data_IF_280413993539
#
_entry.id   IF_280413993539
#
_cell.length_a   1.000
_cell.length_b   1.000
_cell.length_c   1.000
_cell.angle_alpha   90.00
_cell.angle_beta   90.00
_cell.angle_gamma   90.00
#
_symmetry.space_group_name_H-M   'P 1'
#
loop_
_entity.id
_entity.type
_entity.pdbx_description
1 polymer ?
#
# COMPACT_ATOMS: atom_id res chain seq x y z
N UNK A 1 -14.25 9.48 19.41
CA UNK A 1 -13.79 10.96 19.41
C UNK A 1 -14.97 12.08 20.45
N UNK A 2 -15.97 12.35 19.80
CA UNK A 2 -16.97 12.93 20.84
C UNK A 2 -17.05 12.20 22.62
N UNK A 3 -16.88 10.75 22.41
CA UNK A 3 -17.20 10.40 23.76
C UNK A 3 -15.71 10.84 24.43
N UNK A 4 -15.01 10.68 24.29
CA UNK A 4 -13.81 11.58 24.41
C UNK A 4 -13.21 13.03 24.77
N UNK A 5 -14.21 13.64 23.73
CA UNK A 5 -14.42 15.22 24.10
C UNK A 5 -13.36 15.85 23.90
N UNK A 6 -11.91 15.30 22.91
CA UNK A 6 -10.89 16.21 22.82
C UNK A 6 -10.29 15.49 21.52
N UNK A 7 -9.07 16.19 20.58
CA UNK A 7 -8.89 15.94 19.81
C UNK A 7 -7.89 14.85 19.54
N UNK A 8 -7.87 13.88 19.05
CA UNK A 8 -7.15 12.66 19.03
C UNK A 8 -5.76 12.67 17.52
N UNK A 9 -4.77 12.60 18.27
CA UNK A 9 -3.67 12.26 17.12
C UNK A 9 -3.36 11.21 16.70
N UNK A 10 -3.48 10.13 15.77
CA UNK A 10 -3.34 9.21 15.19
C UNK A 10 -3.25 8.99 14.22
N UNK A 11 -1.74 8.09 13.83
CA UNK A 11 -0.99 7.64 12.76
C UNK A 11 -1.63 6.06 12.66
N UNK A 12 -1.12 5.94 11.68
CA UNK A 12 -1.37 4.35 11.30
C UNK A 12 -0.99 3.28 12.29
N UNK A 13 -2.10 2.50 12.87
CA UNK A 13 -2.02 1.65 13.69
C UNK A 13 -0.83 0.61 13.18
N UNK A 14 0.51 0.93 12.78
CA UNK A 14 1.11 -0.12 12.67
C UNK A 14 2.77 -0.10 13.66
N UNK A 15 3.44 -1.11 13.54
CA UNK A 15 4.72 -0.33 13.57
C UNK A 15 5.70 0.56 12.86
N UNK A 16 6.35 1.23 12.95
CA UNK A 16 7.26 2.09 12.26
C UNK A 16 7.88 1.23 11.17
N UNK A 17 7.49 1.79 9.42
CA UNK A 17 8.30 0.82 8.76
C UNK A 17 7.06 -0.06 7.84
N UNK A 18 6.31 -0.90 9.06
CA UNK A 18 5.77 -2.00 8.03
C UNK A 18 4.33 -1.45 7.09
N UNK A 19 3.87 -2.21 6.52
CA UNK A 19 2.74 -2.13 5.85
C UNK A 19 1.54 -1.91 6.75
N UNK A 20 0.56 -1.10 6.25
CA UNK A 20 -0.65 -0.24 7.47
C UNK A 20 -1.27 -1.56 7.88
N UNK A 21 -1.56 -1.21 9.16
CA UNK A 21 -3.09 -2.21 9.82
C UNK A 21 -4.56 -1.87 9.62
N UNK A 22 -4.62 -3.14 8.01
CA UNK A 22 -5.88 -2.72 7.55
C UNK A 22 -7.04 -3.74 8.35
N UNK A 23 -6.72 -4.37 9.49
CA UNK A 23 -7.60 -5.11 10.74
C UNK A 23 -7.44 -4.96 11.34
N UNK A 24 -7.92 -5.30 12.81
CA UNK A 24 -7.51 -5.37 14.16
C UNK A 24 -6.64 -6.18 14.68
N UNK A 25 -6.53 -7.84 13.60
CA UNK A 25 -5.62 -8.71 14.03
C UNK A 25 -4.06 -7.90 13.25
N UNK A 26 -3.89 -6.90 12.44
CA UNK A 26 -2.70 -6.84 11.46
C UNK A 26 -2.28 -5.79 13.10
N UNK A 27 -3.26 -4.85 13.57
CA UNK A 27 -2.84 -3.82 14.95
C UNK A 27 -2.54 -4.95 15.51
N UNK A 28 -2.79 -5.96 16.28
CA UNK A 28 -2.97 -6.34 17.26
C UNK A 28 -1.31 -7.27 16.83
N UNK A 29 -1.19 -7.80 16.34
CA UNK A 29 0.64 -8.67 15.66
C UNK A 29 1.72 -7.36 15.87
N UNK A 30 1.45 -6.38 15.45
CA UNK A 30 2.48 -5.34 15.82
C UNK A 30 2.59 -4.87 16.98
N UNK A 31 1.35 -4.46 17.82
CA UNK A 31 1.40 -3.51 19.09
C UNK A 31 0.66 -4.43 20.10
N UNK A 32 0.33 -5.42 20.25
CA UNK A 32 0.32 -6.56 21.30
C UNK A 32 1.19 -6.26 22.42
N UNK A 33 1.24 -5.66 23.71
CA UNK A 33 1.60 -5.44 24.65
C UNK A 33 2.36 -4.32 24.89
N UNK A 34 2.27 -3.42 23.90
CA UNK A 34 2.87 -2.17 23.15
C UNK A 34 1.64 -0.75 23.91
N UNK A 35 0.22 -1.48 24.04
CA UNK A 35 -0.72 -0.48 23.49
C UNK A 35 -1.94 -1.26 25.01
N UNK A 36 -2.66 0.03 25.03
CA UNK A 36 -3.85 -0.06 25.66
C UNK A 36 -4.90 -1.16 25.84
N UNK A 37 -5.07 -0.78 23.96
CA UNK A 37 -6.51 -0.91 23.84
C UNK A 37 -6.49 -1.31 22.37
N UNK A 38 -6.97 -1.93 21.39
CA UNK A 38 -7.60 -2.53 20.21
C UNK A 38 -8.97 -2.61 20.18
N UNK A 39 -9.68 -1.42 19.48
CA UNK A 39 -10.98 -1.92 18.47
C UNK A 39 -10.87 -2.25 17.68
N UNK A 40 -11.71 -3.55 17.66
CA UNK A 40 -12.08 -4.69 16.51
C UNK A 40 -13.47 -4.17 16.38
N UNK A 41 -13.66 -3.60 14.73
CA UNK A 41 -14.72 -3.03 13.98
C UNK A 41 -14.90 -3.87 13.18
N UNK A 42 -13.89 -4.77 12.64
CA UNK A 42 -13.31 -5.31 11.39
C UNK A 42 -12.65 -4.72 10.38
N UNK A 43 -12.02 -5.42 9.17
CA UNK A 43 -11.66 -4.61 7.96
C UNK A 43 -11.94 -2.86 7.79
N UNK A 44 -10.78 -2.31 7.66
CA UNK A 44 -10.89 -0.76 6.60
C UNK A 44 -11.70 -1.24 5.29
N UNK A 45 -12.83 -0.06 5.66
CA UNK A 45 -13.54 0.14 3.97
C UNK A 45 -12.47 0.21 2.86
N UNK A 46 -11.32 1.53 3.08
CA UNK A 46 -10.72 1.97 2.11
C UNK A 46 -9.51 1.36 1.60
N UNK A 47 -8.91 0.96 2.72
CA UNK A 47 -7.42 0.24 2.48
C UNK A 47 -6.02 0.89 2.33
N UNK A 48 -6.35 2.19 1.78
CA UNK A 48 -5.55 3.50 2.08
C UNK A 48 -5.32 4.46 2.70
N UNK A 49 -4.58 5.11 3.13
CA UNK A 49 -4.14 6.55 3.96
C UNK A 49 -5.00 7.70 3.37
N UNK A 50 -5.72 8.66 4.58
CA UNK A 50 -6.25 9.68 4.06
C UNK A 50 -5.25 11.03 2.57
N UNK A 51 -5.55 11.17 1.89
CA UNK A 51 -4.74 12.41 0.74
C UNK A 51 -4.35 13.57 2.07
N UNK A 52 -3.51 14.14 1.64
CA UNK A 52 -2.71 15.36 2.26
C UNK A 52 -3.02 16.13 1.21
N UNK A 53 -3.62 17.58 1.51
CA UNK A 53 -3.56 18.45 0.73
C UNK A 53 -3.11 19.84 1.10
N UNK A 54 -1.95 20.38 0.48
CA UNK A 54 -1.55 21.48 1.21
C UNK A 54 -2.16 22.71 0.37
N UNK A 55 -3.23 23.55 1.32
CA UNK A 55 -3.62 24.80 0.86
C UNK A 55 -2.95 26.23 1.23
N UNK A 56 -1.59 25.71 1.80
CA UNK A 56 -0.82 27.03 2.07
C UNK A 56 0.25 27.31 0.74
N UNK A 57 -0.24 26.29 -0.64
CA UNK A 57 0.31 26.92 -1.96
C UNK A 57 -0.88 27.14 -2.71
N UNK A 58 -0.32 27.99 -3.85
CA UNK A 58 -1.46 28.23 -5.29
C UNK A 58 -0.84 27.92 -6.23
N UNK A 59 -1.23 26.72 -6.95
CA UNK A 59 -2.35 25.91 -6.94
C UNK A 59 -2.31 24.99 -5.42
N UNK A 60 -2.99 24.96 -4.68
CA UNK A 60 -3.07 23.90 -3.81
C UNK A 60 -2.33 22.51 -4.10
N UNK A 61 -1.49 21.92 -3.10
CA UNK A 61 -0.68 20.60 -3.54
C UNK A 61 -1.37 19.68 -2.92
N UNK A 62 -1.41 18.68 -3.58
CA UNK A 62 -1.37 17.26 -3.03
C UNK A 62 0.01 16.44 -2.51
N UNK A 63 0.45 16.04 -1.08
CA UNK A 63 1.57 15.85 -0.69
C UNK A 63 1.71 14.52 -0.25
N UNK A 64 0.48 13.42 -0.66
CA UNK A 64 0.00 12.29 -0.23
C UNK A 64 -0.97 12.43 -1.11
N UNK A 65 -1.32 11.18 -2.16
CA UNK A 65 -2.15 10.91 -2.60
C UNK A 65 -3.02 9.59 -1.79
N UNK A 66 -4.01 9.47 -1.72
CA UNK A 66 -5.08 8.34 -0.89
C UNK A 66 -6.27 8.11 -1.51
N UNK A 67 -7.39 8.11 -0.52
CA UNK A 67 -8.72 7.99 -1.03
C UNK A 67 -9.77 8.90 -1.98
N UNK A 68 -9.32 10.27 -1.57
CA UNK A 68 -9.62 11.43 -2.22
C UNK A 68 -9.20 11.77 -3.53
N UNK A 69 -9.28 12.04 -4.71
CA UNK A 69 -9.05 12.06 -5.77
C UNK A 69 -8.79 13.15 -6.21
N UNK A 70 -7.39 13.13 -7.20
CA UNK A 70 -7.62 14.85 -7.40
C UNK A 70 -8.72 15.60 -8.83
N UNK A 71 -8.97 14.28 -9.14
CA UNK A 71 -10.43 14.28 -9.65
C UNK A 71 -11.88 14.54 -9.45
N UNK A 72 -11.70 14.17 -7.81
CA UNK A 72 -12.86 14.43 -7.03
C UNK A 72 -12.92 16.25 -6.43
N UNK A 73 -11.26 16.83 -6.31
CA UNK A 73 -10.83 18.27 -5.52
C UNK A 73 -11.09 19.02 -6.72
N UNK A 74 -10.71 18.89 -7.99
CA UNK A 74 -10.81 19.77 -8.93
C UNK A 74 -11.76 20.28 -8.99
N UNK A 75 -13.12 19.54 -9.42
CA UNK A 75 -14.48 20.68 -9.51
C UNK A 75 -14.94 21.74 -8.67
N UNK A 76 -14.01 21.27 -7.10
CA UNK A 76 -14.58 22.01 -5.87
C UNK A 76 -13.85 23.42 -5.82
N UNK A 77 -12.33 22.67 -5.78
CA UNK A 77 -11.54 23.91 -5.63
C UNK A 77 -10.40 24.22 -6.67
N UNK A 78 -11.16 24.17 -8.06
CA UNK A 78 -9.91 23.99 -9.28
C UNK A 78 -8.73 23.33 -8.93
N UNK A 79 -7.65 23.65 -9.93
CA UNK A 79 -6.56 23.21 -10.26
C UNK A 79 -5.92 23.07 -9.01
N UNK A 80 -5.42 21.26 -9.01
CA UNK A 80 -4.47 20.78 -7.98
C UNK A 80 -3.54 20.36 -8.52
N UNK A 81 -2.23 20.55 -8.24
CA UNK A 81 -1.07 19.95 -8.30
C UNK A 81 -0.27 18.69 -7.61
N UNK A 82 0.35 17.84 -8.04
CA UNK A 82 1.06 16.54 -7.19
C UNK A 82 2.35 17.40 -6.73
N UNK A 83 2.36 17.20 -5.50
CA UNK A 83 3.57 17.66 -4.90
C UNK A 83 5.15 16.75 -5.75
N UNK A 84 6.11 17.19 -6.17
CA UNK A 84 7.06 16.35 -6.94
C UNK A 84 7.79 16.75 -5.75
N UNK A 85 8.39 17.57 -4.94
CA UNK A 85 9.60 17.82 -4.50
C UNK A 85 9.86 17.38 -3.15
N UNK A 86 10.81 16.76 -3.15
CA UNK A 86 11.58 16.09 -1.70
C UNK A 86 11.19 16.80 -0.43
N UNK A 87 11.20 17.81 -0.77
CA UNK A 87 11.37 18.91 0.69
C UNK A 87 9.49 19.48 0.76
N UNK A 88 8.64 19.29 -0.20
CA UNK A 88 7.34 19.57 0.30
C UNK A 88 6.88 17.94 0.44
N UNK A 89 7.16 17.43 0.14
CA UNK A 89 6.96 15.61 0.98
C UNK A 89 6.99 15.74 2.12
N UNK A 90 8.14 15.93 2.96
CA UNK A 90 8.29 16.49 4.59
C UNK A 90 7.33 16.65 5.40
N UNK A 91 6.51 17.51 4.66
CA UNK A 91 4.92 18.03 5.50
C UNK A 91 4.17 17.20 5.23
N UNK A 92 3.92 16.04 5.02
CA UNK A 92 3.28 15.08 5.14
C UNK A 92 3.61 13.75 5.82
N UNK A 93 3.01 12.93 6.53
CA UNK A 93 3.44 11.69 7.45
C UNK A 93 3.67 10.87 6.28
N UNK A 94 4.66 9.65 6.33
CA UNK A 94 5.32 8.81 5.87
C UNK A 94 6.28 8.71 4.15
N UNK A 95 6.70 10.25 4.67
CA UNK A 95 7.71 10.70 3.87
C UNK A 95 9.52 10.65 4.38
N UNK A 96 9.88 10.58 5.56
CA UNK A 96 10.81 10.23 6.20
C UNK A 96 11.46 9.37 6.61
N UNK A 97 11.00 8.06 6.21
CA UNK A 97 11.33 7.02 6.97
C UNK A 97 11.01 6.01 5.96
N UNK A 98 11.58 4.31 5.57
CA UNK A 98 11.03 3.46 5.49
C UNK A 98 9.16 3.42 5.54
N UNK A 99 8.62 2.94 4.28
CA UNK A 99 7.12 3.09 4.67
C UNK A 99 6.23 2.11 4.20
N UNK A 100 5.57 1.63 4.65
CA UNK A 100 4.80 0.35 3.58
C UNK A 100 5.62 -0.96 3.59
N UNK A 101 6.92 -1.12 3.80
CA UNK A 101 7.66 -1.91 4.11
C UNK A 101 7.50 -3.44 4.28
N UNK A 102 7.33 -4.55 3.21
CA UNK A 102 7.29 -6.07 4.11
C UNK A 102 8.96 -6.15 4.18
N UNK A 103 8.88 -7.44 4.99
CA UNK A 103 9.64 -7.81 4.82
C UNK A 103 10.47 -8.55 3.67
N UNK A 104 9.70 -9.21 2.85
CA UNK A 104 10.06 -9.49 1.32
C UNK A 104 10.34 -8.38 0.69
N UNK A 105 11.22 -8.55 -0.27
CA UNK A 105 11.64 -7.17 -1.08
C UNK A 105 9.88 -7.45 -2.12
N UNK A 106 10.23 -5.93 -2.94
CA UNK A 106 8.94 -6.19 -3.77
C UNK A 106 9.59 -5.68 -4.91
N UNK A 107 9.35 -6.29 -6.16
CA UNK A 107 9.45 -5.77 -7.28
C UNK A 107 7.86 -5.52 -8.29
N UNK A 108 8.24 -4.08 -8.84
CA UNK A 108 6.70 -4.28 -9.76
C UNK A 108 7.05 -3.87 -11.03
N UNK A 109 6.16 -4.78 -11.84
CA UNK A 109 6.31 -4.92 -13.14
C UNK A 109 5.03 -4.20 -14.06
N UNK A 110 4.77 -4.08 -14.83
CA UNK A 110 4.07 -3.41 -15.82
C UNK A 110 3.02 -4.32 -15.80
N UNK A 111 1.46 -4.63 -15.92
CA UNK A 111 0.94 -5.43 -16.13
C UNK A 111 0.37 -6.26 -16.88
N UNK A 112 1.09 -5.68 -17.84
CA UNK A 112 0.67 -6.45 -19.42
C UNK A 112 2.07 -7.19 -19.69
N UNK A 113 3.10 -6.91 -18.96
CA UNK A 113 4.38 -7.86 -19.27
C UNK A 113 4.58 -8.97 -18.22
N UNK A 114 3.61 -9.85 -18.77
CA UNK A 114 3.53 -11.58 -18.24
C UNK A 114 4.99 -12.09 -18.10
N UNK A 115 5.88 -11.79 -19.60
CA UNK A 115 6.79 -12.79 -19.48
C UNK A 115 7.69 -12.43 -18.61
N UNK A 116 8.19 -11.23 -18.10
CA UNK A 116 8.80 -10.71 -17.00
C UNK A 116 8.87 -11.15 -15.73
N UNK A 117 6.94 -11.27 -15.57
CA UNK A 117 6.79 -12.05 -14.37
C UNK A 117 7.00 -13.37 -14.23
N UNK A 118 6.77 -14.43 -15.09
CA UNK A 118 7.68 -15.65 -15.43
C UNK A 118 9.05 -15.52 -14.82
N UNK A 119 9.44 -15.29 -15.99
CA UNK A 119 11.06 -14.90 -15.81
C UNK A 119 11.65 -14.83 -14.47
N UNK A 120 11.12 -13.49 -13.86
CA UNK A 120 11.06 -13.13 -12.05
C UNK A 120 10.62 -14.73 -11.25
N UNK A 121 9.86 -15.30 -11.70
CA UNK A 121 9.39 -16.57 -11.14
C UNK A 121 10.78 -17.59 -11.08
N UNK A 122 10.69 -17.48 -12.15
CA UNK A 122 11.77 -18.59 -12.83
C UNK A 122 12.98 -18.41 -11.96
N UNK A 123 13.56 -17.34 -12.27
CA UNK A 123 15.10 -16.68 -11.49
C UNK A 123 15.07 -16.93 -10.11
N UNK A 124 14.04 -16.34 -9.20
CA UNK A 124 14.04 -16.28 -8.13
C UNK A 124 13.82 -17.82 -7.05
N UNK A 125 12.79 -18.49 -7.92
CA UNK A 125 12.21 -20.02 -7.70
C UNK A 125 13.84 -21.04 -7.75
N UNK A 126 15.09 -20.57 -8.89
CA UNK A 126 15.73 -21.12 -9.47
C UNK A 126 16.98 -21.12 -8.11
N UNK A 127 17.08 -20.29 -7.55
CA UNK A 127 17.88 -19.38 -6.42
C UNK A 127 17.47 -19.55 -5.06
N UNK A 128 16.63 -20.63 -4.95
CA UNK A 128 15.87 -21.25 -4.00
C UNK A 128 14.74 -20.38 -3.20
N UNK A 129 14.61 -19.37 -3.59
CA UNK A 129 13.75 -18.25 -2.89
C UNK A 129 12.41 -18.42 -2.83
N UNK A 130 10.89 -17.81 -2.34
CA UNK A 130 9.67 -17.93 -2.30
C UNK A 130 9.15 -17.06 -2.88
N UNK A 131 8.33 -16.99 -3.88
CA UNK A 131 8.09 -15.62 -4.43
C UNK A 131 7.10 -15.92 -4.30
N UNK A 132 6.04 -14.69 -4.02
CA UNK A 132 5.12 -13.62 -3.92
C UNK A 132 4.28 -13.32 -5.20
N UNK A 133 3.31 -13.73 -5.63
CA UNK A 133 2.64 -12.88 -7.09
C UNK A 133 1.56 -11.60 -6.77
N UNK A 134 1.55 -10.95 -6.42
CA UNK A 134 -0.12 -9.82 -6.42
C UNK A 134 0.13 -9.87 -8.28
N UNK A 135 -1.48 -10.08 -8.54
CA UNK A 135 -1.95 -10.42 -9.75
C UNK A 135 -3.19 -10.19 -10.03
N UNK A 136 -3.93 -9.42 -11.04
CA UNK A 136 -5.34 -9.53 -11.18
C UNK A 136 -5.77 -10.62 -12.29
N UNK A 137 -4.67 -11.11 -12.62
CA UNK A 137 -4.77 -12.23 -13.90
C UNK A 137 -4.11 -13.32 -13.03
N UNK A 138 -4.84 -13.84 -12.05
CA UNK A 138 -3.73 -14.99 -11.45
C UNK A 138 -3.94 -16.32 -11.83
N UNK A 139 -4.92 -16.55 -13.08
CA UNK A 139 -4.77 -17.59 -14.08
C UNK A 139 -3.75 -18.19 -14.97
N UNK A 140 -2.98 -17.11 -14.71
CA UNK A 140 -1.47 -17.19 -15.48
C UNK A 140 -0.12 -17.65 -15.11
N UNK A 141 -0.28 -17.93 -13.65
CA UNK A 141 0.82 -18.25 -12.62
C UNK A 141 0.15 -19.29 -11.87
N UNK A 142 0.79 -19.76 -11.38
CA UNK A 142 0.69 -21.66 -11.03
C UNK A 142 1.48 -21.39 -9.73
N UNK A 143 0.42 -21.50 -8.47
CA UNK A 143 0.70 -21.67 -7.24
C UNK A 143 1.51 -22.88 -7.06
N UNK A 144 2.35 -22.76 -6.40
CA UNK A 144 3.24 -24.07 -5.91
C UNK A 144 3.49 -24.07 -4.53
N UNK A 145 4.63 -24.98 -3.79
CA UNK A 145 5.54 -24.49 -2.48
C UNK A 145 6.45 -23.53 -2.27
N UNK A 146 6.83 -23.49 -3.53
CA UNK A 146 7.71 -21.73 -3.64
C UNK A 146 7.16 -20.71 -4.55
N UNK A 147 5.87 -20.39 -4.96
CA UNK A 147 5.40 -19.55 -5.53
C UNK A 147 3.66 -19.38 -5.00
N UNK A 148 3.25 -18.40 -4.43
CA UNK A 148 2.10 -18.26 -3.88
C UNK A 148 1.40 -16.69 -5.09
N UNK A 149 0.54 -17.13 -5.43
CA UNK A 149 -0.43 -16.21 -6.15
C UNK A 149 -1.70 -15.78 -5.50
N UNK A 150 -1.82 -14.86 -5.16
CA UNK A 150 -2.36 -13.32 -4.50
C UNK A 150 -2.99 -12.69 -5.97
N UNK A 151 -4.69 -13.58 -6.12
CA UNK A 151 -5.38 -12.66 -6.80
C UNK A 151 -5.64 -11.60 -6.09
N UNK A 152 -5.96 -10.22 -6.74
CA UNK A 152 -6.66 -8.98 -6.60
C UNK A 152 -7.81 -8.53 -7.78
N UNK A 153 -8.62 -7.57 -6.72
CA UNK A 153 -9.83 -7.74 -7.72
C UNK A 153 -9.87 -6.79 -8.75
N UNK A 154 -10.66 -7.29 -10.03
CA UNK A 154 -10.48 -6.09 -11.17
C UNK A 154 -10.52 -4.35 -10.73
N UNK A 155 -11.47 -4.11 -9.96
CA UNK A 155 -11.76 -3.05 -9.30
C UNK A 155 -10.22 -2.51 -8.57
N UNK A 156 -10.15 -1.41 -8.35
CA UNK A 156 -9.07 -0.69 -8.00
C UNK A 156 -9.31 0.06 -6.32
N UNK A 157 -11.59 0.14 -6.19
CA UNK A 157 -11.53 0.67 -4.74
C UNK A 157 -11.38 -0.50 -3.97
N UNK A 158 -11.76 -1.87 -4.50
CA UNK A 158 -11.71 -3.28 -4.08
C UNK A 158 -10.18 -3.58 -3.48
N UNK A 159 -9.08 -3.16 -4.65
CA UNK A 159 -7.68 -3.21 -4.86
C UNK A 159 -7.02 -2.67 -3.43
N UNK A 160 -7.12 -1.13 -3.31
CA UNK A 160 -6.80 -0.77 -2.54
C UNK A 160 -7.15 -1.10 -1.16
N UNK A 161 -8.25 -1.62 -0.77
CA UNK A 161 -8.92 -2.39 0.06
C UNK A 161 -8.08 -3.48 1.12
N UNK A 162 -7.57 -4.56 0.17
CA UNK A 162 -7.36 -6.09 0.31
C UNK A 162 -5.41 -5.86 0.09
N UNK A 163 -4.93 -4.20 -0.55
CA UNK A 163 -3.48 -4.53 -0.90
C UNK A 163 -2.62 -5.01 0.54
N UNK A 164 -3.08 -4.18 1.20
CA UNK A 164 -1.77 -4.32 2.70
C UNK A 164 -2.07 -5.35 3.71
N UNK A 165 -3.14 -6.22 3.60
CA UNK A 165 -3.18 -7.35 3.71
C UNK A 165 -3.09 -8.25 3.16
N UNK A 166 -2.91 -8.59 1.98
CA UNK A 166 -2.13 -9.32 0.86
C UNK A 166 -0.77 -9.56 0.87
N UNK A 167 0.01 -8.38 1.38
CA UNK A 167 1.10 -7.93 1.54
C UNK A 167 1.33 -8.33 2.73
N UNK A 168 0.75 -8.57 3.73
CA UNK A 168 0.86 -8.90 5.18
C UNK A 168 0.74 -10.35 5.13
N UNK A 169 0.22 -10.59 4.68
CA UNK A 169 -0.07 -12.00 4.12
C UNK A 169 1.24 -12.84 3.61
N UNK A 170 1.48 -12.18 2.26
CA UNK A 170 2.54 -13.26 1.81
C UNK A 170 3.96 -12.89 2.83
N UNK A 171 4.22 -11.79 3.85
CA UNK A 171 5.06 -11.99 5.09
C UNK A 171 4.53 -12.78 5.53
N UNK A 172 3.53 -13.15 6.31
CA UNK A 172 3.26 -14.35 7.07
C UNK A 172 3.83 -15.62 6.23
N UNK A 173 3.56 -15.85 5.43
CA UNK A 173 4.01 -17.24 4.64
C UNK A 173 5.51 -17.01 3.79
N UNK A 174 5.83 -15.95 4.53
CA UNK A 174 7.81 -15.89 4.52
C UNK A 174 7.98 -15.95 3.03
N UNK A 175 7.24 -15.29 2.48
CA UNK A 175 8.06 -15.16 0.83
C UNK A 175 9.03 -14.20 0.71
N UNK A 176 10.01 -14.22 -0.03
CA UNK A 176 11.49 -13.46 -0.11
C UNK A 176 10.86 -12.16 -0.95
N UNK A 177 10.65 -12.80 -1.72
CA UNK A 177 10.19 -11.20 -2.85
C UNK A 177 8.86 -11.59 -3.19
N UNK A 178 7.85 -10.30 -3.51
CA UNK A 178 6.81 -9.75 -3.96
C UNK A 178 7.30 -9.57 -5.12
N UNK A 179 6.45 -9.90 -6.48
CA UNK A 179 6.30 -9.44 -7.36
C UNK A 179 5.01 -8.64 -7.60
N UNK A 180 5.01 -7.63 -7.99
CA UNK A 180 3.49 -6.89 -7.98
C UNK A 180 2.86 -5.93 -9.00
N UNK A 181 1.99 -6.52 -10.10
CA UNK A 181 1.44 -5.74 -11.28
C UNK A 181 1.23 -4.62 -11.04
N UNK A 182 1.63 -3.63 -11.59
CA UNK A 182 0.94 -2.09 -11.89
C UNK A 182 -0.21 -1.62 -12.26
N UNK A 183 -0.66 -0.75 -11.27
CA UNK A 183 -2.06 -0.69 -11.90
C UNK A 183 -1.93 0.78 -12.72
N UNK A 184 -3.27 1.47 -13.24
CA UNK A 184 -3.49 2.44 -13.98
C UNK A 184 -3.38 3.50 -12.65
N UNK A 185 -2.42 4.71 -12.85
CA UNK A 185 -2.57 5.72 -12.05
C UNK A 185 -3.53 6.74 -12.50
N UNK A 186 -4.76 6.44 -12.40
CA UNK A 186 -6.11 7.17 -12.34
C UNK A 186 -6.49 7.14 -10.93
N UNK A 187 -7.17 8.24 -10.45
CA UNK A 187 -7.94 7.99 -9.22
C UNK A 187 -7.58 7.36 -7.89
N UNK A 188 -8.22 6.54 -7.48
CA UNK A 188 -7.64 6.21 -6.04
C UNK A 188 -6.23 4.80 -6.51
N UNK A 189 -6.09 4.63 -8.27
CA UNK A 189 -4.70 4.23 -8.33
C UNK A 189 -3.64 4.61 -8.45
N UNK A 190 -3.73 5.92 -8.36
CA UNK A 190 -2.43 6.87 -8.11
C UNK A 190 -2.07 6.73 -6.46
N UNK A 191 -2.65 6.73 -5.79
CA UNK A 191 -2.66 6.22 -4.16
C UNK A 191 -2.15 4.52 -4.00
N UNK A 192 -2.35 3.73 -5.07
CA UNK A 192 -2.32 2.42 -4.54
C UNK A 192 -0.96 2.15 -4.95
N UNK A 193 -0.50 3.12 -6.42
CA UNK A 193 1.06 3.02 -7.01
C UNK A 193 1.96 3.38 -6.16
N UNK A 194 1.53 4.60 -5.25
CA UNK A 194 2.41 5.38 -4.35
C UNK A 194 3.00 4.73 -3.51
N UNK A 195 1.75 3.78 -2.51
CA UNK A 195 2.12 2.56 -1.68
C UNK A 195 3.30 1.91 -2.35
N UNK A 196 3.08 0.97 -3.21
CA UNK A 196 3.32 -0.09 -3.89
C UNK A 196 4.86 0.80 -4.13
N UNK A 197 5.26 1.70 -4.86
CA UNK A 197 6.46 2.36 -4.92
C UNK A 197 7.32 2.35 -3.77
N UNK A 198 6.84 2.58 -2.36
CA UNK A 198 7.42 2.68 -1.37
C UNK A 198 7.33 1.95 -1.06
N UNK A 199 6.70 0.73 -0.37
CA UNK A 199 7.11 -0.59 -0.40
C UNK A 199 8.59 -1.61 -1.66
N UNK A 200 8.64 -1.08 -2.96
CA UNK A 200 9.71 -1.55 -3.63
C UNK A 200 11.05 -0.74 -3.46
N UNK A 201 11.19 0.71 -3.20
CA UNK A 201 12.54 1.19 -2.72
C UNK A 201 12.71 0.74 -2.00
N UNK A 202 12.97 -0.34 -1.26
CA UNK A 202 13.64 -0.57 -0.18
C UNK A 202 14.37 -1.48 0.04
N UNK A 203 15.25 -1.75 -1.30
CA UNK A 203 16.48 -2.72 -1.36
C UNK A 203 17.65 -1.74 -2.28
#
# INVERSE_FOLDING_TARGET
IRAFGGPIAAPSANLSGRPSGTTAIHVFQDLRGKIDLVLDAGPVEVGVESTVLDISTNPPTVLRPGAVTTEQLEPIIGEVVMGKERQLLRRSPGTRYRHYSPKAGVILVEEKNKETVAQLIEQYTKEGRKVGVITRQPHLYQSNKKVIVKAMPPELKEYAKQMFAVIRELDEEGVDEIIAEEVEERGIGTAIMDRLRRAASNK
#
